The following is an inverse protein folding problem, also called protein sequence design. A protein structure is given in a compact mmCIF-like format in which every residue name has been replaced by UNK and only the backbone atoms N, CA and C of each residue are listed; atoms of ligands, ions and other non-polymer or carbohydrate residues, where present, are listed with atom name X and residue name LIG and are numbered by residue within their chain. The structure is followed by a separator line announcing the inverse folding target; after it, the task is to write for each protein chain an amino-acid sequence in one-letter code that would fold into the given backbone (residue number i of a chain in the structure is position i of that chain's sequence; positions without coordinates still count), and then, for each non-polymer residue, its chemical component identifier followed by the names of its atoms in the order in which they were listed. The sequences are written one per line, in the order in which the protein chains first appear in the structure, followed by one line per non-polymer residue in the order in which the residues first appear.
data_IF_679316563025
#
_entry.id   IF_679316563025
#
_cell.length_a   1.000
_cell.length_b   1.000
_cell.length_c   1.000
_cell.angle_alpha   90.00
_cell.angle_beta   90.00
_cell.angle_gamma   90.00
#
_symmetry.space_group_name_H-M   'P 1'
#
loop_
_entity.id
_entity.type
_entity.pdbx_description
1 polymer ?
#
# COMPACT_ATOMS: atom_id res chain seq x y z
N UNK A 1 -8.83 -8.07 10.85
CA UNK A 1 -9.21 -6.55 10.28
C UNK A 1 -7.82 -6.43 9.25
N UNK A 2 -7.21 -6.00 9.87
CA UNK A 2 -6.02 -5.22 9.04
C UNK A 2 -5.22 -6.20 7.71
N UNK A 3 -5.29 -7.57 7.98
CA UNK A 3 -4.93 -8.26 6.97
C UNK A 3 -5.78 -8.16 5.72
N UNK A 4 -6.92 -8.20 6.25
CA UNK A 4 -8.02 -8.04 5.05
C UNK A 4 -8.06 -7.32 4.42
N UNK A 5 -7.42 -6.00 4.61
CA UNK A 5 -7.61 -4.77 3.75
C UNK A 5 -6.52 -4.65 3.13
N UNK A 6 -5.22 -5.46 3.75
CA UNK A 6 -4.33 -5.42 2.71
C UNK A 6 -4.42 -6.00 1.84
N UNK A 7 -5.09 -7.45 1.77
CA UNK A 7 -5.49 -8.28 0.49
C UNK A 7 -6.23 -7.62 -0.35
N UNK A 8 -7.38 -6.54 0.35
CA UNK A 8 -8.07 -5.67 -1.10
C UNK A 8 -7.53 -4.78 -1.63
N UNK A 9 -6.04 -4.15 -0.54
CA UNK A 9 -5.22 -3.52 -1.61
C UNK A 9 -4.53 -4.09 -2.59
N UNK A 10 -4.20 -4.82 -2.27
CA UNK A 10 -3.16 -5.89 -2.78
C UNK A 10 -3.55 -6.79 -4.34
N UNK A 11 -4.86 -6.65 -4.16
CA UNK A 11 -5.83 -7.72 -5.12
C UNK A 11 -6.18 -6.24 -5.89
N UNK A 12 -6.65 -4.86 -5.65
CA UNK A 12 -6.74 -3.89 -6.39
C UNK A 12 -5.46 -3.51 -7.07
N UNK A 13 -4.37 -3.66 -6.90
CA UNK A 13 -3.17 -3.31 -7.74
C UNK A 13 -2.92 -3.85 -9.03
N UNK A 14 -3.02 -2.97 -9.98
CA UNK A 14 -2.44 -3.70 -11.75
C UNK A 14 -0.84 -3.67 -11.72
N UNK A 15 -0.43 -4.91 -12.15
CA UNK A 15 0.64 -5.37 -12.70
C UNK A 15 1.33 -3.70 -12.83
N UNK A 16 3.01 -2.95 -11.97
CA UNK A 16 3.14 -1.89 -12.25
C UNK A 16 2.98 -1.02 -11.42
N UNK A 17 2.33 -0.91 -10.81
CA UNK A 17 1.56 -0.14 -9.95
C UNK A 17 2.19 -0.63 -8.57
N UNK A 18 2.18 0.60 -8.07
CA UNK A 18 3.27 0.22 -6.62
C UNK A 18 2.50 1.41 -5.35
N UNK A 19 1.98 0.89 -4.11
CA UNK A 19 1.28 0.97 -3.08
C UNK A 19 1.79 0.94 -1.84
N UNK A 20 1.95 2.66 -0.92
CA UNK A 20 2.99 2.56 0.28
C UNK A 20 2.26 2.23 1.83
N UNK A 21 2.52 1.56 2.21
CA UNK A 21 2.63 1.06 3.66
C UNK A 21 3.05 1.98 4.66
N UNK A 22 2.21 2.76 6.07
CA UNK A 22 3.27 3.42 6.27
C UNK A 22 3.60 2.67 7.86
N UNK A 23 4.81 2.67 8.14
CA UNK A 23 5.12 2.05 9.79
C UNK A 23 5.17 2.96 10.74
N UNK A 24 5.20 2.28 11.85
CA UNK A 24 5.57 2.52 13.41
C UNK A 24 6.31 4.20 13.26
N UNK A 25 7.52 4.21 12.41
CA UNK A 25 8.70 5.28 12.52
C UNK A 25 8.08 5.85 11.14
N UNK A 26 7.75 6.87 11.46
CA UNK A 26 7.09 8.10 10.14
C UNK A 26 8.10 8.16 8.99
N UNK A 27 9.53 8.06 8.94
CA UNK A 27 10.95 7.94 8.08
C UNK A 27 10.76 6.43 7.16
N UNK A 28 10.31 5.31 8.13
CA UNK A 28 10.17 4.13 7.27
C UNK A 28 8.65 3.59 6.27
N UNK A 29 8.73 3.41 5.76
CA UNK A 29 7.79 3.30 4.10
C UNK A 29 7.67 1.60 4.04
N UNK A 30 6.54 1.06 3.53
CA UNK A 30 7.05 -0.10 2.93
C UNK A 30 6.19 0.55 1.69
N UNK A 31 6.67 -0.33 0.42
CA UNK A 31 7.06 0.05 -0.64
C UNK A 31 6.54 -1.30 -1.35
N UNK A 32 4.97 -1.65 -1.95
CA UNK A 32 4.44 -2.81 -2.66
C UNK A 32 4.56 -2.55 -3.96
N UNK A 33 5.16 -3.26 -4.79
CA UNK A 33 4.46 -3.39 -6.26
C UNK A 33 3.80 -4.77 -6.95
N UNK A 34 3.27 -5.07 -7.33
CA UNK A 34 2.60 -5.75 -8.06
C UNK A 34 3.60 -6.39 -9.02
N UNK A 35 4.43 -7.21 -9.67
CA UNK A 35 5.15 -7.28 -10.38
C UNK A 35 5.07 -8.91 -11.33
N UNK A 36 5.41 -9.24 -12.43
CA UNK A 36 5.44 -10.53 -12.71
C UNK A 36 6.91 -10.94 -12.56
N UNK A 37 6.56 -12.56 -12.56
CA UNK A 37 7.78 -13.22 -11.70
C UNK A 37 7.69 -14.56 -12.75
N UNK A 38 8.33 -14.11 -13.78
CA UNK A 38 8.00 -14.94 -15.31
C UNK A 38 6.68 -14.95 -15.94
N UNK A 39 6.00 -15.99 -15.56
CA UNK A 39 4.49 -16.03 -15.85
C UNK A 39 3.14 -15.86 -15.29
N UNK A 40 3.74 -15.78 -13.36
CA UNK A 40 2.67 -16.07 -12.69
C UNK A 40 3.19 -14.84 -12.24
N UNK A 41 1.67 -13.71 -11.18
CA UNK A 41 2.26 -12.64 -10.98
C UNK A 41 2.82 -12.75 -9.14
N UNK A 42 3.07 -11.68 -8.91
CA UNK A 42 3.54 -11.42 -7.50
C UNK A 42 3.49 -10.09 -7.06
N UNK A 43 3.78 -10.25 -5.86
CA UNK A 43 4.18 -8.77 -4.83
C UNK A 43 5.72 -8.66 -4.33
N UNK A 44 6.29 -7.23 -5.08
CA UNK A 44 7.31 -6.90 -4.41
C UNK A 44 7.40 -6.22 -3.61
N UNK A 45 8.07 -6.10 -1.68
CA UNK A 45 7.63 -5.08 -1.12
C UNK A 45 9.29 -4.98 -1.01
N UNK A 46 9.54 -3.02 -0.50
CA UNK A 46 10.54 -2.93 -0.14
C UNK A 46 10.38 -2.74 1.20
N UNK A 47 10.76 -3.06 1.74
CA UNK A 47 11.08 -2.29 3.26
C UNK A 47 12.43 -2.06 3.98
N UNK A 48 13.04 -1.39 4.64
CA UNK A 48 14.10 -0.57 5.01
C UNK A 48 15.75 -1.01 4.12
N UNK A 49 15.63 -0.79 2.87
CA UNK A 49 16.21 -0.79 1.43
C UNK A 49 16.44 -2.51 0.92
N UNK A 50 15.58 -3.63 2.14
CA UNK A 50 15.86 -5.04 1.75
C UNK A 50 14.30 -5.03 0.55
N UNK A 51 14.62 -5.52 -0.19
CA UNK A 51 13.98 -6.33 -1.40
C UNK A 51 13.16 -7.75 -1.18
N UNK A 52 11.40 -7.96 -0.96
CA UNK A 52 11.40 -9.59 -0.69
C UNK A 52 10.08 -9.54 -1.98
N UNK A 53 10.21 -10.70 -2.71
CA UNK A 53 9.10 -10.43 -3.60
C UNK A 53 8.67 -12.26 -3.02
N UNK A 54 7.12 -11.57 -2.92
CA UNK A 54 5.91 -12.94 -2.09
C UNK A 54 5.33 -13.51 -3.51
N UNK A 55 4.98 -14.63 -3.82
CA UNK A 55 4.29 -15.28 -5.07
C UNK A 55 2.83 -15.18 -4.64
N UNK A 56 3.24 -15.23 -2.97
CA UNK A 56 1.68 -15.50 -2.44
C UNK A 56 0.84 -14.29 -1.62
N UNK A 57 -0.71 -14.26 -2.08
CA UNK A 57 -1.33 -12.82 -1.62
C UNK A 57 -0.97 -13.13 -0.08
N UNK A 58 -1.35 -14.13 0.67
CA UNK A 58 -1.85 -14.46 1.79
C UNK A 58 -0.11 -13.65 3.12
N UNK A 59 0.60 -14.88 2.02
CA UNK A 59 2.40 -14.41 2.78
C UNK A 59 2.62 -12.82 2.41
N UNK A 60 2.02 -12.05 1.65
CA UNK A 60 2.63 -10.49 1.15
C UNK A 60 1.50 -9.75 2.17
N UNK A 61 0.30 -10.20 2.33
CA UNK A 61 -0.49 -9.70 3.51
C UNK A 61 -0.45 -9.70 4.93
N UNK A 62 0.39 -10.84 5.41
CA UNK A 62 0.97 -10.97 6.41
C UNK A 62 2.03 -10.36 6.81
N UNK A 63 2.86 -10.66 5.92
CA UNK A 63 4.16 -10.12 6.15
C UNK A 63 3.86 -8.17 6.42
N UNK A 64 2.99 -7.31 5.17
CA UNK A 64 2.59 -6.43 5.46
C UNK A 64 1.72 -5.81 7.05
N UNK A 65 0.89 -6.80 7.32
CA UNK A 65 -0.32 -6.62 8.27
C UNK A 65 0.94 -6.65 9.61
N UNK A 66 2.06 -7.07 9.77
CA UNK A 66 2.83 -7.09 10.82
C UNK A 66 3.83 -5.64 11.02
N UNK A 67 3.59 -5.48 9.96
CA UNK A 67 4.88 -4.27 9.95
C UNK A 67 4.25 -2.65 9.24
N UNK A 68 2.59 -2.84 9.00
CA UNK A 68 1.79 -1.86 8.86
C UNK A 68 1.50 -1.47 10.37
N UNK A 69 1.73 0.01 10.17
CA UNK A 69 0.57 0.22 11.66
C UNK A 69 -0.32 1.38 11.02
N UNK A 70 -1.31 0.81 11.03
CA UNK A 70 -2.60 1.35 10.75
C UNK A 70 -2.73 3.48 11.90
N UNK A 71 -2.00 3.82 11.12
CA UNK A 71 -1.67 5.23 12.09
C UNK A 71 -3.34 5.91 11.25
N UNK A 72 -4.71 5.66 12.21
CA UNK A 72 -5.69 6.21 11.98
C UNK A 72 -5.91 7.52 11.39
N UNK A 73 -5.04 8.32 12.33
CA UNK A 73 -5.27 10.00 12.01
C UNK A 73 -4.60 10.28 10.81
N UNK A 74 -3.88 9.32 9.91
CA UNK A 74 -2.85 9.92 8.57
C UNK A 74 -4.20 9.16 7.86
N UNK A 75 -4.96 8.35 7.72
CA UNK A 75 -6.02 7.45 6.88
C UNK A 75 -7.17 8.79 6.79
N UNK A 76 -7.52 9.66 7.98
CA UNK A 76 -8.49 10.72 7.96
C UNK A 76 -8.18 11.57 7.53
N UNK A 77 -6.94 12.01 7.10
CA UNK A 77 -6.07 13.43 7.04
C UNK A 77 -5.87 13.52 5.59
N UNK A 78 -5.46 12.01 4.60
CA UNK A 78 -5.08 12.56 3.78
C UNK A 78 -7.20 12.10 2.69
N UNK A 79 -8.01 11.29 2.81
CA UNK A 79 -9.40 11.06 2.67
C UNK A 79 -10.09 12.55 2.17
N UNK A 80 -9.73 13.93 3.48
CA UNK A 80 -10.07 15.40 3.39
C UNK A 80 -9.08 16.02 2.53
N UNK A 81 -7.98 15.80 2.20
CA UNK A 81 -7.39 16.37 0.96
C UNK A 81 -7.47 15.68 -0.62
N UNK A 82 -7.95 14.78 -1.28
CA UNK A 82 -9.11 14.40 -1.96
C UNK A 82 -10.11 15.24 -1.99
N UNK A 83 -11.21 15.66 -1.04
CA UNK A 83 -12.23 16.69 -1.17
C UNK A 83 -11.44 17.94 -1.25
N UNK A 84 -10.61 18.57 -1.36
CA UNK A 84 -10.48 20.10 -1.14
C UNK A 84 -9.88 20.35 -2.71
N UNK A 85 -9.13 19.34 -3.63
CA UNK A 85 -9.20 19.63 -4.93
C UNK A 85 -10.16 19.79 -5.86
N UNK A 86 -11.57 19.60 -5.56
CA UNK A 86 -12.48 19.65 -6.13
C UNK A 86 -13.64 20.80 -6.21
N UNK A 87 -12.99 21.77 -5.02
CA UNK A 87 -13.44 23.30 -4.91
C UNK A 87 -12.88 24.10 -5.45
N UNK A 88 -11.84 24.24 -6.20
CA UNK A 88 -10.98 24.94 -6.79
C UNK A 88 -11.21 25.00 -8.13
N UNK A 89 -11.99 24.81 -9.00
CA UNK A 89 -12.66 25.31 -10.23
C UNK A 89 -13.96 25.79 -10.40
N UNK A 90 -14.38 26.09 -9.58
CA UNK A 90 -15.88 26.35 -9.29
C UNK A 90 -15.82 27.99 -9.05
N UNK A 91 -14.94 28.54 -9.18
CA UNK A 91 -14.93 30.20 -9.36
C UNK A 91 -14.95 30.61 -10.97
N UNK A 92 -16.61 30.44 -11.63
CA UNK A 92 -17.01 31.44 -12.44
C UNK A 92 -18.17 32.29 -12.13
#
# INVERSE_FOLDING_TARGET
MKEQEVKNILKNLKVGESTYFSTSKDEHKIEVERVFKGLDEGWMVIYQGERKVFSDLDEAARFLSQHWEVNIKKRMQNQYQEMNDLIDLGEY
#
